data_IF_482339132159
#
_entry.id   IF_482339132159
#
_cell.length_a   1.000
_cell.length_b   1.000
_cell.length_c   1.000
_cell.angle_alpha   90.00
_cell.angle_beta   90.00
_cell.angle_gamma   90.00
#
_symmetry.space_group_name_H-M   'P 1'
#
loop_
_entity.id
_entity.type
_entity.pdbx_description
1 polymer ?
#
# COMPACT_ATOMS: atom_id res chain seq x y z
N UNK A 1 -14.45 34.61 17.23
CA UNK A 1 -14.23 33.92 16.03
C UNK A 1 -13.15 33.65 15.33
N UNK A 2 -12.16 33.21 15.86
CA UNK A 2 -10.84 33.62 15.13
C UNK A 2 -10.69 32.71 13.80
N UNK A 3 -10.32 33.10 12.90
CA UNK A 3 -10.25 32.70 11.58
C UNK A 3 -9.46 31.41 11.69
N UNK A 4 -9.74 30.09 11.16
CA UNK A 4 -9.03 29.52 11.01
C UNK A 4 -7.60 29.29 10.16
N UNK A 5 -6.42 29.23 10.94
CA UNK A 5 -5.33 29.77 10.47
C UNK A 5 -4.92 28.51 9.69
N UNK A 6 -5.00 28.88 8.27
CA UNK A 6 -4.59 27.64 7.39
C UNK A 6 -3.33 26.71 7.48
N UNK A 7 -3.53 25.40 7.36
CA UNK A 7 -2.38 24.56 7.76
C UNK A 7 -1.04 25.02 6.92
N UNK A 8 -0.03 25.61 7.78
CA UNK A 8 1.18 25.73 7.30
C UNK A 8 2.21 24.27 6.40
N UNK A 9 1.63 24.42 5.08
CA UNK A 9 2.30 23.28 4.35
C UNK A 9 3.76 23.95 4.33
N UNK A 10 5.04 23.03 4.73
CA UNK A 10 6.46 23.00 4.01
C UNK A 10 6.26 23.08 2.87
N UNK A 11 7.09 24.48 1.84
CA UNK A 11 7.64 24.57 0.47
C UNK A 11 8.07 23.41 0.08
N UNK A 12 9.35 22.84 0.87
CA UNK A 12 9.84 21.85 0.28
C UNK A 12 8.72 20.41 -0.20
N UNK A 13 7.71 19.67 0.55
CA UNK A 13 7.32 18.83 0.56
C UNK A 13 6.29 19.34 -0.20
N UNK A 14 5.76 20.61 -0.96
CA UNK A 14 4.59 21.05 -1.76
C UNK A 14 5.21 20.57 -3.11
N UNK A 15 6.69 20.89 -2.92
CA UNK A 15 7.35 20.49 -4.51
C UNK A 15 7.77 19.31 -5.22
N UNK A 16 7.62 18.55 -3.60
CA UNK A 16 7.66 17.03 -3.78
C UNK A 16 6.63 16.41 -3.88
N UNK A 17 5.37 16.19 -3.73
CA UNK A 17 4.02 16.33 -4.23
C UNK A 17 4.00 16.88 -5.99
N UNK A 18 4.72 17.93 -6.04
CA UNK A 18 4.01 18.13 -7.67
C UNK A 18 5.15 17.47 -8.81
N UNK A 19 6.10 16.79 -8.24
CA UNK A 19 7.26 16.35 -8.64
C UNK A 19 6.68 15.13 -9.08
N UNK A 20 6.19 14.24 -7.93
CA UNK A 20 5.07 12.79 -8.13
C UNK A 20 4.01 13.19 -9.16
N UNK A 21 3.37 14.42 -8.76
CA UNK A 21 2.36 14.49 -9.54
C UNK A 21 2.63 14.46 -11.16
N UNK A 22 4.15 15.34 -11.65
CA UNK A 22 4.41 15.40 -13.23
C UNK A 22 5.01 13.93 -13.57
N UNK A 23 5.15 13.32 -12.75
CA UNK A 23 6.13 11.75 -13.06
C UNK A 23 5.28 11.18 -13.75
N UNK A 24 3.61 11.02 -12.79
CA UNK A 24 2.63 10.28 -13.53
C UNK A 24 2.30 10.74 -14.86
N UNK A 25 1.80 12.20 -14.70
CA UNK A 25 1.21 12.70 -15.54
C UNK A 25 1.98 12.27 -16.75
N UNK A 26 3.51 12.44 -16.78
CA UNK A 26 4.38 11.95 -18.13
C UNK A 26 3.68 10.32 -18.46
N UNK A 27 3.66 9.78 -17.34
CA UNK A 27 3.45 8.24 -18.12
C UNK A 27 1.68 8.65 -18.06
N UNK A 28 1.11 9.54 -18.06
CA UNK A 28 -0.12 9.36 -18.90
C UNK A 28 -1.31 9.18 -17.62
N UNK A 29 -0.41 9.06 -16.51
CA UNK A 29 -1.55 8.44 -15.15
C UNK A 29 -1.54 9.82 -14.07
N UNK A 30 -2.77 9.47 -13.45
CA UNK A 30 -2.97 10.22 -12.22
C UNK A 30 -2.20 9.65 -11.18
N UNK A 31 -1.87 10.53 -10.23
CA UNK A 31 -0.87 10.04 -9.26
C UNK A 31 -1.50 9.25 -7.97
N UNK A 32 -1.45 8.27 -7.96
CA UNK A 32 -1.80 8.02 -6.52
C UNK A 32 -2.54 8.22 -5.42
N UNK A 33 -4.07 8.14 -5.30
CA UNK A 33 -4.46 8.69 -3.99
C UNK A 33 -4.04 7.97 -2.53
N UNK A 34 -3.46 8.40 -2.41
CA UNK A 34 -2.79 7.91 -0.33
C UNK A 34 -4.28 8.05 0.61
N UNK A 35 -4.26 7.10 1.30
CA UNK A 35 -5.16 7.71 2.11
C UNK A 35 -4.42 8.97 3.17
N UNK A 36 -5.86 9.54 3.95
CA UNK A 36 -5.45 11.02 4.29
C UNK A 36 -4.80 11.36 5.49
N UNK A 37 -4.47 9.42 6.05
CA UNK A 37 -3.62 9.78 7.54
C UNK A 37 -2.51 9.33 7.17
N UNK A 38 -1.91 9.16 5.87
CA UNK A 38 -0.50 9.40 5.62
C UNK A 38 0.27 10.56 5.58
N UNK A 39 1.33 10.83 5.87
CA UNK A 39 1.99 12.09 5.93
C UNK A 39 2.93 12.72 4.87
N UNK A 40 3.15 13.65 4.32
CA UNK A 40 3.85 14.18 3.54
C UNK A 40 4.65 13.64 2.56
N UNK A 41 4.87 13.32 1.64
CA UNK A 41 5.95 12.89 0.85
C UNK A 41 7.14 13.46 1.55
N UNK A 42 8.05 12.34 0.95
CA UNK A 42 9.42 13.17 0.44
C UNK A 42 10.16 12.19 -0.45
N UNK A 43 11.26 12.80 -1.15
CA UNK A 43 11.62 11.83 -2.44
C UNK A 43 12.89 10.93 -1.59
N UNK A 44 12.47 9.65 -1.84
CA UNK A 44 13.44 8.72 -1.96
C UNK A 44 14.86 8.70 -2.48
N UNK A 45 14.47 8.95 -3.87
CA UNK A 45 15.27 8.56 -4.98
C UNK A 45 14.64 9.08 -5.98
N UNK A 46 15.83 8.62 -7.37
CA UNK A 46 14.82 9.22 -8.65
C UNK A 46 13.77 8.81 -9.30
N UNK A 47 12.94 9.23 -9.29
CA UNK A 47 11.17 9.00 -9.61
C UNK A 47 10.43 7.73 -8.46
N UNK A 48 10.80 8.00 -7.06
CA UNK A 48 10.13 7.27 -6.28
C UNK A 48 10.58 8.12 -4.80
N UNK A 49 9.23 8.23 -4.00
CA UNK A 49 8.82 9.29 -3.36
C UNK A 49 7.84 8.38 -1.49
N UNK A 50 8.08 8.71 -1.08
CA UNK A 50 7.43 8.07 0.06
C UNK A 50 7.46 8.92 1.62
N UNK A 51 6.71 8.52 2.52
CA UNK A 51 6.77 9.01 3.83
C UNK A 51 7.68 8.95 4.87
N UNK A 52 8.90 8.06 4.21
CA UNK A 52 9.71 8.38 5.39
C UNK A 52 10.76 7.63 4.88
N UNK A 53 12.04 7.28 5.55
CA UNK A 53 13.08 6.53 4.79
C UNK A 53 12.51 5.02 4.69
N UNK A 54 13.08 4.34 3.79
CA UNK A 54 12.84 2.95 3.58
C UNK A 54 14.22 1.82 4.66
N UNK A 55 13.68 1.20 5.02
CA UNK A 55 14.82 0.09 5.94
C UNK A 55 15.87 -0.16 4.77
N UNK A 56 17.18 -0.16 5.79
CA UNK A 56 18.16 -0.70 5.29
C UNK A 56 17.80 -1.82 4.39
N UNK A 57 18.86 -1.85 2.94
CA UNK A 57 18.46 -3.02 2.32
C UNK A 57 16.99 -3.07 1.37
N UNK A 58 16.09 -1.99 1.94
CA UNK A 58 14.22 -2.10 1.06
C UNK A 58 14.50 -1.03 0.10
N UNK A 59 14.14 -1.53 -1.13
CA UNK A 59 13.65 -0.60 -2.35
C UNK A 59 12.29 -1.03 -2.40
N UNK A 60 11.66 -0.09 -3.34
CA UNK A 60 10.57 0.41 -3.92
C UNK A 60 10.69 -1.76 -3.94
N UNK A 61 11.42 -1.60 -5.42
CA UNK A 61 11.33 -3.12 -6.15
C UNK A 61 11.88 -3.98 -5.51
N UNK A 62 12.19 -4.37 -3.90
CA UNK A 62 12.24 -5.77 -3.18
C UNK A 62 11.14 -5.46 -2.61
N UNK A 63 10.02 -6.13 -2.66
CA UNK A 63 8.79 -6.31 -2.42
C UNK A 63 9.26 -7.07 -0.94
N UNK A 64 9.81 -7.88 -0.98
CA UNK A 64 9.64 -9.28 0.18
C UNK A 64 10.36 -8.37 0.95
N UNK A 65 11.68 -7.95 1.09
CA UNK A 65 12.45 -7.29 2.31
C UNK A 65 11.75 -6.24 2.63
N UNK A 66 10.58 -5.30 2.00
CA UNK A 66 9.54 -4.40 2.61
C UNK A 66 8.36 -4.99 3.68
N UNK A 67 8.02 -6.30 2.82
CA UNK A 67 6.91 -7.40 3.63
C UNK A 67 7.83 -7.65 4.85
N UNK A 68 8.82 -8.03 4.42
CA UNK A 68 9.38 -8.78 6.31
C UNK A 68 9.72 -7.35 6.99
N UNK A 69 10.34 -6.22 6.80
CA UNK A 69 10.47 -5.33 7.47
C UNK A 69 9.31 -4.81 8.12
N UNK A 70 8.02 -4.76 7.43
CA UNK A 70 6.64 -4.30 7.95
C UNK A 70 5.79 -5.27 9.16
N UNK A 71 6.20 -6.74 8.71
CA UNK A 71 5.41 -7.63 9.29
C UNK A 71 6.38 -7.81 10.98
N UNK A 72 7.96 -6.84 10.87
CA UNK A 72 8.93 -7.18 12.30
C UNK A 72 8.35 -5.91 12.90
N UNK A 73 8.03 -5.00 12.00
CA UNK A 73 7.88 -3.86 12.95
C UNK A 73 9.01 -2.81 12.53
N UNK A 74 9.54 -2.52 11.65
CA UNK A 74 10.85 -2.18 11.34
C UNK A 74 10.12 -0.80 10.62
N UNK A 75 9.33 -0.83 10.01
CA UNK A 75 8.19 -0.04 8.98
C UNK A 75 6.80 -0.01 9.88
N UNK A 76 6.78 1.58 10.73
CA UNK A 76 5.49 1.41 10.94
C UNK A 76 4.59 2.35 10.18
N UNK A 77 2.74 2.02 10.71
CA UNK A 77 1.81 3.07 9.74
C UNK A 77 2.00 4.19 10.62
N UNK A 78 1.28 5.28 10.02
CA UNK A 78 1.25 5.55 8.74
C UNK A 78 2.35 5.44 8.07
N UNK A 79 2.61 4.71 6.74
CA UNK A 79 3.57 5.06 5.50
C UNK A 79 3.50 4.45 4.51
N UNK A 80 3.38 5.19 3.38
CA UNK A 80 3.52 5.20 2.03
C UNK A 80 4.73 5.35 1.17
N UNK A 81 4.97 4.50 0.11
CA UNK A 81 5.66 5.00 -0.79
C UNK A 81 5.46 4.41 -2.38
N UNK A 82 5.52 5.03 -3.24
CA UNK A 82 5.39 4.62 -4.94
C UNK A 82 6.28 5.70 -5.47
N UNK A 83 6.07 5.11 -6.91
CA UNK A 83 7.06 5.45 -8.35
C UNK A 83 7.42 4.61 -8.46
N UNK A 84 8.24 4.82 -9.71
CA UNK A 84 8.50 4.05 -11.18
C UNK A 84 9.73 3.36 -10.80
N UNK A 85 10.50 2.22 -10.62
CA UNK A 85 11.66 2.01 -10.67
C UNK A 85 11.89 0.97 -11.82
N UNK A 86 13.36 0.63 -12.14
CA UNK A 86 13.76 -0.56 -13.17
C UNK A 86 14.93 0.66 -13.87
N UNK A 87 15.80 -0.27 -14.59
CA UNK A 87 16.64 0.43 -15.29
C UNK A 87 16.75 -0.27 -16.87
N UNK A 88 16.54 0.95 -17.83
CA UNK A 88 16.85 0.98 -19.40
C UNK A 88 15.08 0.95 -19.96
N UNK A 89 15.33 0.04 -21.33
CA UNK A 89 13.94 0.13 -21.53
C UNK A 89 13.14 -1.26 -21.71
N UNK A 90 13.67 -1.96 -20.79
CA UNK A 90 13.14 -3.59 -21.02
C UNK A 90 12.83 -3.31 -19.26
N UNK A 91 12.83 -2.66 -18.42
CA UNK A 91 12.43 -3.33 -17.26
C UNK A 91 12.03 -1.98 -16.54
N UNK A 92 10.69 -1.76 -16.30
CA UNK A 92 9.77 -0.80 -15.74
C UNK A 92 8.79 -1.63 -14.53
N UNK A 93 9.04 -0.83 -13.37
CA UNK A 93 8.11 -1.46 -12.58
C UNK A 93 7.23 0.03 -11.97
N UNK A 94 5.76 -0.42 -11.70
CA UNK A 94 5.08 0.74 -10.70
C UNK A 94 5.05 0.17 -9.92
N UNK A 95 4.95 1.28 -8.81
CA UNK A 95 4.84 0.68 -7.41
C UNK A 95 3.80 1.52 -6.61
N UNK A 96 3.07 0.85 -5.21
CA UNK A 96 2.27 1.71 -4.73
C UNK A 96 2.43 0.63 -3.71
N UNK A 97 2.87 1.18 -2.20
CA UNK A 97 3.03 0.23 -0.91
C UNK A 97 2.13 1.65 0.27
N UNK A 98 1.35 1.41 0.70
CA UNK A 98 0.42 1.76 1.65
C UNK A 98 0.26 0.60 2.99
N UNK A 99 0.84 1.25 4.11
CA UNK A 99 0.56 0.59 5.21
C UNK A 99 0.05 1.83 6.46
N UNK A 100 -1.16 0.93 6.65
CA UNK A 100 -1.89 1.64 7.87
C UNK A 100 -2.13 0.67 8.80
N UNK A 101 -2.76 1.06 10.02
CA UNK A 101 -2.35 0.34 10.82
C UNK A 101 -4.01 -0.82 10.58
N UNK A 102 -4.84 -0.89 9.78
CA UNK A 102 -5.60 -1.85 9.59
C UNK A 102 -5.58 -2.60 8.18
N UNK A 103 -4.56 -2.23 7.45
CA UNK A 103 -4.08 -2.72 6.24
C UNK A 103 -3.21 -2.15 5.32
N UNK A 104 -2.14 -3.37 5.32
CA UNK A 104 -0.90 -3.31 4.85
C UNK A 104 -1.34 -3.42 3.17
N UNK A 105 -0.85 -2.78 1.76
CA UNK A 105 -1.03 -3.10 0.55
C UNK A 105 0.18 -3.03 -0.28
N UNK A 106 0.84 -3.94 -1.10
CA UNK A 106 2.17 -3.74 -1.33
C UNK A 106 1.71 -4.58 -3.09
N UNK A 107 2.01 -3.09 -3.73
CA UNK A 107 1.14 -3.44 -5.48
C UNK A 107 2.70 -2.90 -6.17
N UNK A 108 2.85 -4.00 -6.93
CA UNK A 108 4.44 -3.60 -7.77
C UNK A 108 3.72 -4.42 -9.13
N UNK A 109 3.52 -3.80 -9.87
CA UNK A 109 3.18 -3.92 -11.07
C UNK A 109 3.96 -3.69 -12.58
N UNK A 110 4.21 -4.41 -13.78
CA UNK A 110 5.22 -4.10 -14.87
C UNK A 110 4.44 -3.18 -15.59
N UNK A 111 5.40 -2.07 -15.57
CA UNK A 111 4.85 -0.71 -16.35
C UNK A 111 5.15 -0.84 -17.97
N UNK A 112 5.68 -1.88 -18.34
CA UNK A 112 5.90 -2.35 -19.59
C UNK A 112 6.92 -1.63 -20.59
N UNK A 113 7.57 -2.03 -21.56
CA UNK A 113 8.25 -1.43 -22.84
C UNK A 113 7.69 -0.50 -24.02
N UNK A 114 8.24 -0.81 -24.52
CA UNK A 114 8.20 -0.05 -26.07
C UNK A 114 6.99 -1.41 -26.94
N UNK A 115 7.13 -1.99 -26.55
CA UNK A 115 5.72 -3.17 -27.27
C UNK A 115 4.81 -3.20 -26.39
N UNK A 116 4.87 -3.10 -25.29
CA UNK A 116 3.18 -3.59 -24.94
C UNK A 116 2.34 -2.69 -25.00
N UNK A 117 1.12 -3.19 -24.50
CA UNK A 117 0.11 -2.24 -24.66
C UNK A 117 0.15 -1.13 -23.63
N UNK A 118 -0.02 0.01 -23.97
CA UNK A 118 0.35 0.98 -22.62
C UNK A 118 -1.43 1.09 -22.19
N UNK A 119 -2.51 1.46 -22.93
CA UNK A 119 -3.63 1.29 -22.68
C UNK A 119 -3.99 0.67 -21.80
N UNK A 120 -3.51 -1.28 -21.93
CA UNK A 120 -3.95 -2.24 -21.13
C UNK A 120 -3.43 -2.09 -19.68
N UNK A 121 -2.15 -1.43 -19.78
CA UNK A 121 -1.35 -1.76 -18.59
C UNK A 121 -1.86 -0.94 -17.71
N UNK A 122 -2.09 0.64 -18.70
CA UNK A 122 -2.32 2.08 -17.71
C UNK A 122 -4.16 1.22 -16.87
N UNK A 123 -5.20 0.59 -17.08
CA UNK A 123 -6.11 0.51 -16.60
C UNK A 123 -5.66 -0.66 -15.73
N UNK A 124 -4.89 -1.35 -15.59
CA UNK A 124 -4.84 -2.35 -15.43
C UNK A 124 -4.04 -2.19 -13.57
N UNK A 125 -3.03 -0.83 -13.95
CA UNK A 125 -2.58 0.05 -12.50
C UNK A 125 -3.90 0.85 -11.77
N UNK A 126 -4.35 1.26 -12.75
CA UNK A 126 -5.36 2.46 -12.59
C UNK A 126 -6.39 1.58 -11.60
N UNK A 127 -7.16 0.17 -12.08
CA UNK A 127 -7.66 -0.78 -11.33
C UNK A 127 -7.46 -1.04 -9.68
N UNK A 128 -5.89 -1.50 -10.00
CA UNK A 128 -5.55 -2.21 -8.59
C UNK A 128 -5.28 -0.95 -7.45
N UNK A 129 -4.30 0.25 -8.23
CA UNK A 129 -4.31 1.13 -7.21
C UNK A 129 -5.93 2.26 -6.71
N UNK A 130 -7.03 1.99 -6.83
CA UNK A 130 -8.33 2.06 -6.58
C UNK A 130 -8.61 1.09 -5.84
N UNK A 131 -8.46 0.30 -5.89
CA UNK A 131 -8.44 -1.26 -4.85
C UNK A 131 -7.46 -0.93 -3.58
N UNK A 132 -6.71 -0.39 -3.79
CA UNK A 132 -5.70 -0.31 -2.28
C UNK A 132 -5.99 0.76 -1.74
N UNK A 133 -6.55 1.95 -2.31
CA UNK A 133 -7.35 2.70 -1.88
C UNK A 133 -8.32 2.57 -1.27
N UNK A 134 -9.53 1.67 -1.68
CA UNK A 134 -10.70 1.15 -1.02
C UNK A 134 -10.33 0.22 0.17
N UNK A 135 -9.73 -0.73 -0.32
CA UNK A 135 -8.56 -1.66 1.01
C UNK A 135 -8.63 -1.10 2.20
N UNK A 136 -7.42 0.14 2.06
CA UNK A 136 -7.46 0.56 3.25
C UNK A 136 -8.61 1.78 4.19
N UNK A 137 -9.57 2.07 3.15
CA UNK A 137 -10.69 3.10 3.37
C UNK A 137 -12.03 1.67 4.34
N UNK A 138 -12.26 0.78 3.55
CA UNK A 138 -13.05 -0.47 4.06
C UNK A 138 -12.44 -0.83 5.19
N UNK A 139 -11.09 -1.67 5.02
CA UNK A 139 -10.44 -1.74 6.43
C UNK A 139 -10.47 -0.97 7.51
N UNK A 140 -10.44 0.36 7.50
CA UNK A 140 -10.65 1.45 8.76
C UNK A 140 -11.68 1.63 8.65
N UNK A 141 -13.05 1.30 7.88
CA UNK A 141 -14.84 1.41 8.36
C UNK A 141 -14.75 -0.17 9.24
N UNK A 142 -14.34 -0.99 8.52
CA UNK A 142 -14.34 -2.33 9.27
C UNK A 142 -13.92 -2.31 10.85
N UNK A 143 -12.63 -2.16 11.48
CA UNK A 143 -12.12 -1.67 12.55
C UNK A 143 -13.12 -0.81 13.41
N UNK A 144 -13.20 0.12 12.68
CA UNK A 144 -14.68 1.24 13.88
C UNK A 144 -15.55 0.64 13.98
N UNK A 145 -16.03 -0.41 13.26
CA UNK A 145 -17.40 -1.32 13.39
C UNK A 145 -17.02 -2.37 14.40
N UNK A 146 -16.52 -2.35 14.96
CA UNK A 146 -15.40 -3.70 15.19
C UNK A 146 -15.86 -5.19 14.38
N UNK A 147 -16.03 -5.04 13.44
CA UNK A 147 -16.05 -6.17 12.45
C UNK A 147 -14.92 -7.23 12.13
N UNK A 148 -13.97 -6.18 12.16
CA UNK A 148 -12.19 -6.50 12.60
C UNK A 148 -11.38 -6.61 13.96
N UNK A 149 -10.88 -7.32 14.72
CA UNK A 149 -10.22 -6.90 15.43
C UNK A 149 -9.10 -5.52 15.74
N UNK A 150 -8.98 -4.89 16.50
CA UNK A 150 -8.24 -3.63 16.08
C UNK A 150 -6.69 -4.68 16.58
N UNK A 151 -6.57 -5.41 16.97
CA UNK A 151 -5.15 -6.23 16.58
C UNK A 151 -5.08 -6.89 15.28
N UNK A 152 -5.82 -6.94 14.65
CA UNK A 152 -5.69 -7.72 13.09
C UNK A 152 -5.91 -6.60 11.84
N UNK A 153 -4.87 -6.80 11.05
CA UNK A 153 -4.92 -6.01 9.59
C UNK A 153 -4.67 -7.16 8.65
N UNK A 154 -5.33 -6.47 7.59
CA UNK A 154 -5.09 -7.09 6.21
C UNK A 154 -3.45 -6.89 5.34
N UNK A 155 -3.13 -7.66 5.25
CA UNK A 155 -2.22 -7.62 4.38
C UNK A 155 -2.33 -8.26 3.19
N UNK A 156 -1.68 -7.51 1.62
CA UNK A 156 -2.62 -7.78 0.16
C UNK A 156 -0.33 -7.76 -0.14
N UNK A 157 -0.40 -8.68 -0.59
CA UNK A 157 0.86 -8.50 -1.79
C UNK A 157 0.05 -8.64 -3.50
N UNK A 158 0.09 -7.59 -4.15
CA UNK A 158 0.04 -8.38 -5.76
C UNK A 158 0.99 -7.41 -6.57
N UNK A 159 2.21 -8.31 -6.92
CA UNK A 159 3.40 -8.52 -7.49
C UNK A 159 3.42 -9.20 -8.60
N UNK A 160 3.47 -8.60 -9.69
CA UNK A 160 3.44 -9.31 -10.99
C UNK A 160 5.15 -9.66 -10.98
N UNK A 161 6.01 -9.61 -10.06
CA UNK A 161 7.44 -10.11 -10.05
C UNK A 161 7.69 -11.16 -8.44
N UNK A 162 6.99 -11.19 -7.49
CA UNK A 162 7.29 -11.74 -6.26
C UNK A 162 6.15 -12.24 -5.66
N UNK A 163 4.61 -12.25 -6.21
CA UNK A 163 3.67 -13.35 -6.59
C UNK A 163 2.27 -12.35 -6.07
N UNK A 164 1.20 -12.54 -6.06
CA UNK A 164 0.35 -12.22 -5.75
C UNK A 164 -0.83 -13.06 -4.28
N UNK A 165 -0.97 -12.86 -3.07
CA UNK A 165 -1.09 -13.10 -1.95
C UNK A 165 -1.80 -12.45 -0.79
N UNK A 166 -2.61 -12.83 -0.21
CA UNK A 166 -3.45 -11.90 1.02
C UNK A 166 -2.98 -12.71 2.07
N UNK A 167 -3.20 -12.16 3.54
CA UNK A 167 -3.67 -12.79 4.47
C UNK A 167 -4.26 -12.11 5.52
N UNK A 168 -5.20 -12.22 6.95
CA UNK A 168 -5.68 -11.57 7.77
C UNK A 168 -4.34 -11.73 8.84
N UNK A 169 -3.84 -10.95 9.59
CA UNK A 169 -2.50 -10.94 10.49
C UNK A 169 -2.57 -10.23 11.63
N UNK A 170 -2.07 -10.09 12.69
CA UNK A 170 -1.27 -9.74 13.68
C UNK A 170 -1.26 -8.29 13.49
N UNK A 171 -0.98 -7.14 14.11
CA UNK A 171 -1.08 -6.07 13.99
C UNK A 171 0.34 -5.81 14.46
N UNK A 172 0.80 -6.76 15.84
CA UNK A 172 2.07 -6.58 15.90
C UNK A 172 2.75 -7.12 15.49
N UNK A 173 4.09 -6.71 15.97
CA UNK A 173 5.53 -7.80 15.18
C UNK A 173 5.29 -8.77 15.45
N UNK A 174 5.73 -9.54 14.57
CA UNK A 174 5.60 -10.88 14.47
C UNK A 174 7.11 -11.38 14.31
N UNK A 175 7.97 -12.34 15.10
CA UNK A 175 9.16 -13.06 15.02
C UNK A 175 9.23 -13.85 13.51
N UNK A 176 10.22 -14.24 13.41
CA UNK A 176 10.64 -14.85 12.08
C UNK A 176 10.22 -16.29 11.76
N UNK A 177 9.78 -17.12 13.52
CA UNK A 177 8.75 -18.31 13.28
C UNK A 177 7.74 -18.32 12.80
N UNK A 178 6.79 -16.87 13.56
CA UNK A 178 5.32 -16.29 13.20
C UNK A 178 5.74 -16.35 11.63
N UNK A 179 6.33 -15.45 10.97
CA UNK A 179 6.30 -14.77 9.38
C UNK A 179 6.18 -16.89 8.75
N UNK A 180 7.44 -17.35 9.30
CA UNK A 180 7.56 -18.65 8.44
C UNK A 180 6.12 -19.52 8.47
N UNK A 181 5.20 -18.94 9.82
CA UNK A 181 4.17 -20.33 9.99
C UNK A 181 2.86 -19.24 8.99
N UNK A 182 3.45 -18.44 8.84
CA UNK A 182 2.37 -17.00 7.88
C UNK A 182 1.28 -18.52 6.53
N UNK A 183 0.32 -18.42 6.91
CA UNK A 183 -0.91 -18.95 6.01
C UNK A 183 -1.20 -18.09 4.99
N UNK A 184 -0.98 -17.78 3.82
CA UNK A 184 -1.33 -16.64 2.56
C UNK A 184 -2.16 -17.43 1.94
N UNK A 185 -3.06 -16.79 1.37
CA UNK A 185 -4.37 -17.04 0.93
C UNK A 185 -3.80 -16.64 -0.58
N UNK A 186 -3.78 -17.56 -1.61
CA UNK A 186 -3.45 -16.83 -3.00
C UNK A 186 -5.33 -16.43 -3.56
N UNK A 187 -4.55 -15.18 -4.18
CA UNK A 187 -5.39 -14.53 -4.78
C UNK A 187 -5.19 -13.95 -6.36
N UNK A 188 -4.65 -15.18 -6.86
CA UNK A 188 -4.84 -15.43 -8.10
C UNK A 188 -4.32 -14.18 -8.62
N UNK A 189 -5.34 -13.92 -10.29
CA UNK A 189 -4.40 -12.31 -10.45
C UNK A 189 -5.60 -11.18 -9.97
N UNK A 190 -6.05 -11.66 -8.42
CA UNK A 190 -6.63 -10.27 -8.45
C UNK A 190 -6.97 -10.42 -6.53
N UNK A 191 -5.66 -10.59 -5.59
CA UNK A 191 -5.56 -10.31 -4.67
C UNK A 191 -5.93 -9.16 -3.30
N UNK A 192 -6.36 -8.11 -4.21
CA UNK A 192 -6.68 -6.77 -3.14
C UNK A 192 -8.30 -7.25 -3.33
N UNK A 193 -8.88 -7.41 -4.98
CA UNK A 193 -10.69 -7.83 -4.37
C UNK A 193 -10.68 -8.80 -3.59
N UNK A 194 -9.74 -9.87 -3.98
CA UNK A 194 -9.93 -10.93 -2.80
C UNK A 194 -10.23 -10.54 -1.05
N UNK A 195 -9.07 -9.58 -0.46
CA UNK A 195 -8.92 -9.32 0.25
C UNK A 195 -9.72 -8.04 0.70
N UNK A 196 -10.62 -7.03 -0.14
CA UNK A 196 -11.84 -6.67 -0.54
C UNK A 196 -12.85 -7.48 -0.24
N UNK A 197 -12.85 -8.40 -0.57
CA UNK A 197 -14.23 -9.19 -0.58
C UNK A 197 -14.20 -9.90 1.11
N UNK A 198 -13.26 -10.36 1.79
CA UNK A 198 -13.08 -10.67 2.97
C UNK A 198 -13.06 -9.64 3.96
N UNK A 199 -12.45 -8.20 3.85
CA UNK A 199 -13.45 -7.28 4.83
C UNK A 199 -14.97 -6.95 4.59
N UNK A 200 -15.11 -7.05 3.54
CA UNK A 200 -16.93 -6.78 3.34
C UNK A 200 -18.08 -8.09 3.94
N UNK A 201 -17.21 -9.23 3.94
CA UNK A 201 -18.11 -10.39 4.59
C UNK A 201 -17.90 -9.92 6.35
N UNK A 202 -17.00 -9.52 6.60
CA UNK A 202 -16.56 -9.49 8.02
C UNK A 202 -17.43 -8.53 8.32
N UNK A 203 -17.62 -7.14 7.76
CA UNK A 203 -18.73 -6.12 8.22
C UNK A 203 -20.17 -6.52 7.86
N UNK A 204 -20.77 -7.92 7.01
CA UNK A 204 -21.67 -8.33 7.31
C UNK A 204 -21.94 -9.16 8.57
N UNK A 205 -21.33 -9.25 9.07
CA UNK A 205 -21.24 -10.33 10.49
C UNK A 205 -20.41 -10.01 11.68
N UNK A 206 -20.75 -8.86 12.35
CA UNK A 206 -20.21 -8.18 13.55
C UNK A 206 -19.74 -9.24 14.53
N UNK A 207 -18.76 -9.06 14.97
CA UNK A 207 -17.36 -9.39 16.16
C UNK A 207 -18.37 -10.17 17.58
N UNK A 208 -19.19 -10.47 17.72
CA UNK A 208 -19.38 -10.19 19.17
C UNK A 208 -18.42 -10.99 20.06
N UNK A 209 -17.80 -9.62 20.51
CA UNK A 209 -16.60 -9.55 21.68
C UNK A 209 -17.47 -10.37 23.15
N UNK A 210 -16.74 -11.80 23.82
CA UNK A 210 -17.19 -12.47 24.61
C UNK A 210 -16.81 -11.12 25.44
N UNK A 211 -17.61 -11.22 26.71
CA UNK A 211 -17.73 -10.20 27.80
C UNK A 211 -16.88 -10.51 28.03
N UNK A 212 -15.37 -9.93 28.68
CA UNK A 212 -14.41 -9.87 29.10
C UNK A 212 -14.93 -9.49 30.70
N UNK A 213 -14.77 -10.70 31.59
CA UNK A 213 -14.79 -11.33 32.85
C UNK A 213 -13.67 -10.98 33.74
#
# INVERSE_FOLDING_TARGET
MYPESLPYVDPALAEVKLEADALYHAEGLEAPSLPSCVPPLRRLAVRSFGTSALPEGATLYNVNTLLYSILRGHVRPPFAAHGFAGYGLMSQAIHLHVVTPQAVVLLQMRWGTIQDDRKTLRGRYEEAAAGCRQLADESRIAMVRSSIPEDERMIVVQSDFAGKYWSRLPAAPLSDNEIAAIEWHPGDDAPIQAALAEVRSAMGHPVVRPAST
#
